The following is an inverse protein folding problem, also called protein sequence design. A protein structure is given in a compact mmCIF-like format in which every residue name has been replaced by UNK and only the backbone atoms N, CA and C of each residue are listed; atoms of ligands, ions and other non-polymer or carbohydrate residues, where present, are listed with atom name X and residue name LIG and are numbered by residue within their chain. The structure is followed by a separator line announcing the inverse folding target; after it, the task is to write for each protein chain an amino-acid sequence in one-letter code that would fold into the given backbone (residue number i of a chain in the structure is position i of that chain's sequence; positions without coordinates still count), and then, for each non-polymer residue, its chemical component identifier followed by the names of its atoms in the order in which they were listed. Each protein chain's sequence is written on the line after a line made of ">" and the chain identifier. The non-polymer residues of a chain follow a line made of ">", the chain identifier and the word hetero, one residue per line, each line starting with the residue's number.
data_IF_113428920707
#
_entry.id   IF_113428920707
#
_cell.length_a   1.000
_cell.length_b   1.000
_cell.length_c   1.000
_cell.angle_alpha   90.00
_cell.angle_beta   90.00
_cell.angle_gamma   90.00
#
_symmetry.space_group_name_H-M   'P 1'
#
loop_
_entity.id
_entity.type
_entity.pdbx_description
1 polymer ?
#
# COMPACT_ATOMS: atom_id res chain seq x y z
N UNK A 1 9.24 4.02 -4.49
CA UNK A 1 7.59 3.85 -4.95
C UNK A 1 7.09 4.64 -4.03
N UNK A 2 6.02 4.34 -2.79
CA UNK A 2 5.33 4.92 -1.76
C UNK A 2 5.99 6.11 -1.25
N UNK A 3 7.16 5.95 -0.66
CA UNK A 3 7.87 7.03 0.11
C UNK A 3 8.24 8.31 -0.74
N UNK A 4 8.97 7.74 -1.85
CA UNK A 4 9.18 9.11 -2.81
C UNK A 4 7.66 9.28 -3.14
N UNK A 5 7.12 9.60 -3.58
CA UNK A 5 5.60 10.42 -3.59
C UNK A 5 5.29 10.71 -2.48
N UNK A 6 5.34 10.36 -1.47
CA UNK A 6 5.14 10.59 -0.29
C UNK A 6 5.69 12.30 0.57
N UNK A 7 7.35 11.79 -0.03
CA UNK A 7 8.09 13.09 0.25
C UNK A 7 7.87 14.40 -0.80
N UNK A 8 7.69 13.76 -2.24
CA UNK A 8 6.98 14.75 -3.03
C UNK A 8 5.67 15.76 -2.58
N UNK A 9 4.61 15.22 -2.35
CA UNK A 9 3.47 15.37 -1.57
C UNK A 9 3.37 16.18 -0.91
N UNK A 10 4.22 15.79 0.54
CA UNK A 10 4.26 15.78 1.62
C UNK A 10 5.16 17.40 2.41
N UNK A 11 5.93 17.29 1.64
CA UNK A 11 7.31 18.26 1.52
C UNK A 11 6.72 19.71 1.50
N UNK A 12 5.83 20.08 0.69
CA UNK A 12 5.42 21.69 0.04
C UNK A 12 4.67 22.20 1.63
N UNK A 13 3.81 21.13 3.08
CA UNK A 13 3.17 21.44 3.79
C UNK A 13 4.04 20.90 5.31
N UNK A 14 4.98 20.01 4.95
CA UNK A 14 5.84 19.31 6.48
C UNK A 14 7.19 19.23 6.19
N UNK A 15 7.92 19.85 7.54
CA UNK A 15 9.18 19.46 7.49
C UNK A 15 9.28 18.12 7.28
N UNK A 16 9.88 17.36 6.54
CA UNK A 16 10.12 16.03 6.18
C UNK A 16 11.67 15.61 6.42
N UNK A 17 11.66 14.42 6.99
CA UNK A 17 12.98 13.74 7.40
C UNK A 17 13.05 12.42 7.23
N UNK A 18 13.17 12.43 5.67
CA UNK A 18 13.01 10.70 5.17
C UNK A 18 14.08 9.92 5.38
N UNK A 19 13.44 8.61 5.57
CA UNK A 19 15.03 7.54 6.16
C UNK A 19 15.24 6.39 5.11
N UNK A 20 16.06 6.05 4.81
CA UNK A 20 15.96 4.68 3.63
C UNK A 20 16.38 3.73 4.93
N UNK A 21 16.32 2.61 4.53
CA UNK A 21 16.15 1.69 5.40
C UNK A 21 18.17 1.53 5.53
N UNK A 22 18.45 1.72 4.48
CA UNK A 22 20.17 1.83 5.25
C UNK A 22 20.79 3.07 6.51
N UNK A 23 19.83 3.86 6.08
CA UNK A 23 19.84 5.21 7.18
C UNK A 23 19.40 4.79 8.39
N UNK A 24 18.33 3.99 8.72
CA UNK A 24 17.40 3.66 9.32
C UNK A 24 16.81 1.99 9.51
N UNK A 25 17.27 0.88 10.21
CA UNK A 25 16.92 -0.19 10.03
C UNK A 25 16.34 -0.28 11.34
N UNK A 26 14.68 -0.21 11.29
CA UNK A 26 13.75 -0.53 12.30
C UNK A 26 13.58 -1.69 13.03
N UNK A 27 14.44 -2.54 12.50
CA UNK A 27 14.72 -3.92 13.40
C UNK A 27 15.63 -3.53 14.67
N UNK A 28 16.59 -2.76 14.48
CA UNK A 28 17.58 -2.09 15.28
C UNK A 28 16.64 -1.31 16.57
N UNK A 29 16.43 -1.21 17.64
CA UNK A 29 15.69 -0.97 18.58
C UNK A 29 16.34 0.40 19.24
N UNK A 30 17.61 0.50 19.59
CA UNK A 30 18.65 1.49 19.97
C UNK A 30 18.58 2.35 18.45
N UNK A 31 19.16 2.23 17.71
CA UNK A 31 18.92 3.04 16.64
C UNK A 31 17.85 3.43 15.74
N UNK A 32 16.25 3.19 16.34
CA UNK A 32 15.56 3.77 16.35
C UNK A 32 15.37 4.87 17.49
N UNK A 33 15.31 4.35 18.61
CA UNK A 33 15.09 5.40 19.95
C UNK A 33 15.98 6.85 19.78
N UNK A 34 17.77 6.59 19.07
CA UNK A 34 18.43 7.09 19.11
C UNK A 34 18.22 8.30 17.72
N UNK A 35 17.27 7.80 16.72
CA UNK A 35 16.76 8.57 15.78
C UNK A 35 15.28 9.69 16.69
N UNK A 36 14.96 9.11 17.74
CA UNK A 36 13.94 10.04 17.88
C UNK A 36 14.15 11.12 19.21
N UNK A 37 15.15 10.24 20.00
CA UNK A 37 16.20 11.43 20.50
C UNK A 37 16.74 12.69 20.10
N UNK A 38 17.08 12.57 18.85
CA UNK A 38 17.86 13.61 18.13
C UNK A 38 16.90 14.42 17.40
N UNK A 39 15.52 13.43 16.58
CA UNK A 39 15.10 14.39 15.92
C UNK A 39 13.40 14.98 16.61
N UNK A 40 13.34 14.38 17.40
CA UNK A 40 11.90 14.62 18.19
C UNK A 40 10.86 15.05 17.27
N UNK A 41 10.26 13.77 16.48
CA UNK A 41 9.16 14.20 15.47
C UNK A 41 7.84 14.05 16.21
N UNK A 42 7.09 14.85 15.43
CA UNK A 42 5.83 15.49 16.20
C UNK A 42 4.95 13.85 15.49
N UNK A 43 5.11 13.46 14.59
CA UNK A 43 4.48 12.78 14.12
C UNK A 43 5.39 11.59 13.23
N UNK A 44 4.85 10.69 13.17
CA UNK A 44 5.90 9.09 12.26
C UNK A 44 5.25 8.50 11.44
N UNK A 45 5.56 8.46 9.94
CA UNK A 45 5.12 7.50 8.74
C UNK A 45 5.93 6.74 8.63
N UNK A 46 4.96 5.27 9.31
CA UNK A 46 5.84 4.22 9.07
C UNK A 46 5.65 3.50 7.81
N UNK A 47 6.24 3.55 7.15
CA UNK A 47 6.56 2.79 5.52
C UNK A 47 7.26 1.74 5.11
N UNK A 48 8.04 1.62 6.44
CA UNK A 48 8.84 0.14 6.74
C UNK A 48 8.39 -0.92 6.59
N UNK A 49 8.47 -1.78 5.57
CA UNK A 49 8.01 -3.42 5.78
C UNK A 49 8.60 -4.01 4.58
N UNK A 50 8.65 -5.48 5.02
CA UNK A 50 9.04 -6.40 3.88
C UNK A 50 7.55 -6.69 2.80
N UNK A 51 7.16 -5.89 1.74
CA UNK A 51 5.99 -5.87 1.18
C UNK A 51 6.10 -7.12 -0.23
N UNK A 52 7.33 -7.83 -0.34
CA UNK A 52 7.53 -9.19 -1.47
C UNK A 52 6.41 -10.21 -0.67
N UNK A 53 5.00 -10.33 -1.37
CA UNK A 53 4.36 -10.96 -0.50
C UNK A 53 4.67 -12.53 -0.29
N UNK A 54 5.49 -13.24 -1.84
CA UNK A 54 5.91 -14.74 -1.75
C UNK A 54 7.14 -14.53 -1.04
N UNK A 55 7.81 -13.80 -0.66
CA UNK A 55 9.21 -13.54 0.29
C UNK A 55 8.73 -13.76 1.37
N UNK A 56 7.29 -13.15 1.75
CA UNK A 56 7.37 -13.30 2.98
C UNK A 56 6.81 -14.54 3.62
N UNK A 57 6.69 -15.36 2.44
CA UNK A 57 5.78 -16.65 2.55
C UNK A 57 7.47 -17.92 2.77
N UNK A 58 8.29 -17.13 2.22
CA UNK A 58 10.00 -18.14 2.23
C UNK A 58 10.26 -17.65 3.17
N UNK A 59 10.39 -16.75 3.55
CA UNK A 59 11.16 -15.79 4.53
C UNK A 59 10.51 -15.58 5.73
N UNK A 60 9.78 -16.45 6.80
CA UNK A 60 8.94 -16.12 7.16
C UNK A 60 9.25 -14.81 8.74
N UNK A 61 10.35 -15.77 9.42
CA UNK A 61 10.95 -15.21 10.10
C UNK A 61 11.64 -13.35 10.00
N UNK A 62 12.05 -13.18 8.46
CA UNK A 62 12.17 -11.61 7.91
C UNK A 62 11.30 -10.67 8.02
N UNK A 63 9.83 -11.54 7.42
CA UNK A 63 9.07 -10.65 7.83
C UNK A 63 8.57 -10.42 9.24
N UNK A 64 8.51 -11.22 10.29
CA UNK A 64 8.25 -11.19 11.48
C UNK A 64 9.66 -10.08 12.21
N UNK A 65 10.41 -10.37 11.95
CA UNK A 65 11.36 -9.16 12.08
C UNK A 65 10.98 -7.45 11.71
N UNK A 66 10.44 -7.43 10.25
CA UNK A 66 10.74 -6.64 9.60
C UNK A 66 9.07 -5.62 10.37
N UNK A 67 8.46 -6.28 9.88
CA UNK A 67 7.33 -5.96 9.77
C UNK A 67 6.16 -6.11 11.29
N UNK A 68 6.74 -6.79 12.11
CA UNK A 68 6.15 -6.67 13.84
C UNK A 68 7.26 -6.36 14.45
N UNK A 69 8.53 -6.75 14.64
CA UNK A 69 9.05 -6.40 15.90
C UNK A 69 9.62 -4.65 15.36
N UNK A 70 9.59 -4.53 13.86
CA UNK A 70 10.44 -3.19 13.87
C UNK A 70 9.06 -2.38 13.92
N UNK A 71 7.73 -2.50 13.52
CA UNK A 71 6.52 -1.69 13.62
C UNK A 71 6.70 -1.74 15.15
N UNK A 72 6.89 -2.54 16.19
CA UNK A 72 6.69 -2.70 17.53
C UNK A 72 7.76 -1.52 18.12
N UNK A 73 9.30 -1.51 17.55
CA UNK A 73 10.35 -0.42 17.92
C UNK A 73 9.84 0.55 17.35
N UNK A 74 9.19 0.93 16.92
CA UNK A 74 8.77 2.18 16.19
C UNK A 74 7.35 2.54 17.24
N UNK A 75 6.58 1.92 17.12
CA UNK A 75 5.26 2.20 17.93
C UNK A 75 5.87 2.06 19.61
N UNK A 76 6.42 1.72 19.78
CA UNK A 76 7.35 2.04 21.30
C UNK A 76 8.14 3.35 21.36
N UNK A 77 8.92 4.09 20.42
CA UNK A 77 9.06 5.39 20.28
C UNK A 77 8.52 6.08 20.09
N UNK A 78 7.15 6.36 19.59
CA UNK A 78 6.07 6.97 19.15
C UNK A 78 5.39 7.01 20.72
N UNK A 79 5.17 6.16 21.64
CA UNK A 79 4.37 6.21 22.78
C UNK A 79 5.73 6.93 23.85
N UNK A 80 6.82 6.53 23.56
CA UNK A 80 8.07 7.14 24.46
C UNK A 80 7.93 8.50 24.26
N UNK A 81 8.31 9.04 23.04
CA UNK A 81 8.24 10.67 22.78
C UNK A 81 7.25 10.98 22.56
N UNK A 82 6.01 10.70 22.47
CA UNK A 82 4.36 11.29 22.42
C UNK A 82 4.32 11.85 21.14
N UNK A 83 4.85 11.25 20.12
CA UNK A 83 4.82 11.50 18.67
C UNK A 83 2.99 10.58 18.04
N UNK A 84 2.93 11.05 17.09
CA UNK A 84 1.71 10.62 16.59
C UNK A 84 2.22 9.18 15.43
N UNK A 85 1.49 8.28 15.21
CA UNK A 85 1.89 7.13 14.56
C UNK A 85 0.83 6.97 13.44
N UNK A 86 1.21 7.26 12.17
CA UNK A 86 0.58 7.14 10.90
C UNK A 86 1.37 5.34 10.10
N UNK A 87 0.50 4.33 10.46
CA UNK A 87 0.89 3.09 10.02
C UNK A 87 0.58 2.50 8.33
N UNK A 88 1.02 2.61 7.36
CA UNK A 88 0.54 2.31 6.25
C UNK A 88 0.57 0.33 6.39
N UNK A 89 -1.06 0.15 5.88
CA UNK A 89 -1.22 -1.42 6.18
C UNK A 89 -1.59 -1.81 5.00
N UNK A 90 -2.59 -2.71 4.48
CA UNK A 90 -3.16 -3.69 3.11
C UNK A 90 -4.63 -3.63 3.65
N UNK A 91 -5.88 -3.56 2.61
CA UNK A 91 -6.49 -4.90 2.14
C UNK A 91 -6.56 -6.44 2.11
N UNK A 92 -5.05 -7.06 2.12
CA UNK A 92 -4.85 -8.42 2.08
C UNK A 92 -5.05 -9.08 3.67
N UNK A 93 -5.87 -7.95 4.72
CA UNK A 93 -5.32 -8.02 5.76
C UNK A 93 -6.97 -9.04 5.84
N UNK A 94 -7.89 -9.29 4.84
CA UNK A 94 -8.78 -9.94 4.79
C UNK A 94 -8.50 -10.92 4.41
N UNK A 95 -9.69 -12.35 4.29
CA UNK A 95 -9.54 -13.67 3.63
C UNK A 95 -9.88 -13.59 2.25
N UNK A 96 -10.81 -12.70 1.81
CA UNK A 96 -10.80 -12.78 0.34
C UNK A 96 -12.16 -13.11 0.03
N UNK A 97 -12.95 -13.79 0.57
CA UNK A 97 -13.93 -14.47 0.72
C UNK A 97 -15.65 -14.04 0.48
N UNK A 98 -15.69 -11.99 0.61
CA UNK A 98 -16.54 -11.69 0.70
C UNK A 98 -16.82 -11.77 -1.14
N UNK A 99 -18.16 -11.28 -1.00
CA UNK A 99 -18.58 -11.09 -2.74
C UNK A 99 -18.32 -9.58 -2.77
N UNK A 100 -18.74 -8.82 -2.12
CA UNK A 100 -18.29 -7.24 -1.58
C UNK A 100 -17.13 -6.24 -1.24
N UNK A 101 -16.87 -5.57 -1.49
CA UNK A 101 -15.32 -5.08 -1.00
C UNK A 101 -15.97 -5.05 0.28
N UNK A 102 -14.59 -4.99 1.43
CA UNK A 102 -14.62 -4.36 2.58
C UNK A 102 -14.35 -3.32 3.41
N UNK A 103 -15.08 -3.12 4.02
CA UNK A 103 -15.41 -1.68 4.78
C UNK A 103 -13.91 -2.10 6.22
N UNK A 104 -14.17 -0.76 6.69
CA UNK A 104 -13.00 -0.76 8.09
C UNK A 104 -13.76 -1.38 9.06
N UNK A 105 -14.99 -1.65 9.09
CA UNK A 105 -16.11 -2.33 10.17
C UNK A 105 -15.59 -3.91 10.05
N UNK A 106 -15.27 -4.79 8.96
CA UNK A 106 -14.82 -5.82 8.57
C UNK A 106 -14.15 -6.55 9.76
N UNK A 107 -13.98 -7.61 10.09
CA UNK A 107 -13.08 -8.53 10.89
C UNK A 107 -11.72 -8.80 9.90
N UNK A 108 -10.91 -8.12 9.80
CA UNK A 108 -9.66 -8.97 9.84
C UNK A 108 -9.65 -10.45 9.67
N UNK A 109 -8.95 -11.34 8.48
CA UNK A 109 -8.77 -12.89 8.40
C UNK A 109 -7.38 -13.18 7.59
N UNK A 110 -6.62 -12.45 7.87
CA UNK A 110 -5.46 -12.88 7.05
C UNK A 110 -4.66 -14.33 6.65
N UNK A 111 -4.85 -14.10 5.57
CA UNK A 111 -4.49 -16.27 5.00
C UNK A 111 -2.99 -16.16 4.76
N UNK A 112 -2.19 -15.08 4.17
CA UNK A 112 -0.72 -15.03 3.80
C UNK A 112 0.07 -14.54 5.15
N UNK A 113 1.75 -14.98 5.22
CA UNK A 113 2.45 -14.46 6.10
C UNK A 113 2.54 -13.36 5.98
N UNK A 114 2.66 -12.39 5.07
CA UNK A 114 2.73 -10.84 4.71
C UNK A 114 1.16 -10.35 5.56
N UNK A 115 0.48 -10.59 4.87
CA UNK A 115 -1.25 -10.11 5.39
C UNK A 115 -1.38 -10.32 7.41
N UNK A 116 -0.79 -11.44 7.71
CA UNK A 116 -0.97 -11.94 9.06
C UNK A 116 0.74 -10.90 9.61
N UNK A 117 1.40 -10.30 9.49
CA UNK A 117 2.30 -10.05 10.05
C UNK A 117 2.18 -7.89 9.85
N UNK A 118 1.55 -7.75 8.95
CA UNK A 118 0.78 -6.18 8.57
C UNK A 118 -0.44 -6.09 9.32
N UNK A 119 -1.35 -7.55 9.72
CA UNK A 119 -2.25 -6.92 10.74
C UNK A 119 -1.68 -7.04 12.43
N UNK A 120 -1.02 -8.20 12.02
CA UNK A 120 -0.14 -8.01 13.75
C UNK A 120 0.73 -6.43 13.81
N UNK A 121 0.89 -5.86 13.71
CA UNK A 121 1.73 -4.71 13.15
C UNK A 121 0.23 -3.76 13.19
N UNK A 122 -0.65 -3.88 12.42
CA UNK A 122 -1.97 -2.74 13.27
C UNK A 122 -2.47 -3.14 14.76
N UNK A 123 -2.51 -3.96 15.19
CA UNK A 123 -2.89 -4.46 16.24
C UNK A 123 -1.36 -4.13 17.41
N UNK A 124 -0.48 -4.31 17.10
CA UNK A 124 0.87 -3.78 17.93
C UNK A 124 0.43 -1.84 17.96
N UNK A 125 -0.06 -1.42 16.87
CA UNK A 125 0.12 -0.06 16.58
C UNK A 125 -1.13 0.86 17.58
N UNK A 126 -2.45 -0.26 17.74
CA UNK A 126 -3.59 -0.09 18.18
C UNK A 126 -3.63 -0.22 19.41
N UNK A 127 -2.54 -0.97 19.98
CA UNK A 127 -2.43 -1.16 21.68
C UNK A 127 -1.53 -0.03 21.87
N UNK A 128 -0.55 0.34 21.56
CA UNK A 128 0.88 0.77 22.05
C UNK A 128 0.69 2.39 22.12
N UNK A 129 -0.36 2.79 20.88
CA UNK A 129 -0.08 4.35 20.45
C UNK A 129 -1.65 4.81 20.63
N UNK A 130 -1.69 5.88 21.51
CA UNK A 130 -3.36 6.30 21.56
C UNK A 130 -3.53 7.56 20.19
N UNK A 131 -2.53 7.78 19.65
CA UNK A 131 -2.77 9.19 18.47
C UNK A 131 -2.10 8.09 17.53
N UNK A 132 -3.01 7.06 16.62
CA UNK A 132 -2.52 6.49 15.93
C UNK A 132 -3.29 6.68 14.47
N UNK A 133 -3.01 6.44 13.61
CA UNK A 133 -4.09 6.29 12.15
C UNK A 133 -3.51 5.26 11.35
N UNK A 134 -4.40 3.78 10.99
CA UNK A 134 -4.24 2.71 10.54
C UNK A 134 -4.32 3.16 9.30
N UNK A 135 -3.47 2.93 8.32
CA UNK A 135 -4.10 3.66 6.59
C UNK A 135 -3.81 2.12 5.85
N UNK A 136 -5.09 1.72 5.48
CA UNK A 136 -4.93 0.42 4.81
C UNK A 136 -5.25 0.78 3.16
N UNK A 137 -4.02 0.36 2.09
CA UNK A 137 -4.28 0.21 0.89
C UNK A 137 -4.49 -0.69 -0.10
N UNK A 138 -5.14 -0.90 -0.96
CA UNK A 138 -5.14 -1.75 -2.31
C UNK A 138 -4.05 -1.92 -3.11
N UNK A 139 -3.73 -2.48 -3.98
CA UNK A 139 -3.02 -2.61 -5.32
C UNK A 139 -2.19 -1.31 -5.58
N UNK A 140 -1.29 -1.14 -4.88
CA UNK A 140 -0.62 0.26 -4.99
C UNK A 140 -0.05 0.21 -6.49
N UNK A 141 0.50 1.51 -7.33
CA UNK A 141 1.08 1.83 -8.51
C UNK A 141 1.35 3.14 -7.86
N UNK A 142 2.62 3.74 -8.87
CA UNK A 142 3.14 5.13 -8.36
C UNK A 142 5.12 5.23 -8.48
N UNK A 143 5.08 6.15 -7.80
CA UNK A 143 6.94 6.37 -8.10
C UNK A 143 7.30 6.27 -9.40
N UNK A 144 6.99 6.81 -10.35
CA UNK A 144 7.27 7.32 -11.55
C UNK A 144 8.49 5.69 -12.13
N UNK A 145 9.80 5.99 -12.61
CA UNK A 145 10.59 5.27 -12.60
C UNK A 145 11.31 3.91 -12.27
N UNK A 146 11.46 4.63 -10.82
CA UNK A 146 11.51 3.42 -9.55
C UNK A 146 10.30 2.75 -9.26
N UNK A 147 8.79 2.66 -10.05
CA UNK A 147 7.84 1.68 -10.02
C UNK A 147 8.38 0.40 -10.39
N UNK A 148 8.29 -0.70 -10.02
CA UNK A 148 8.44 -2.26 -10.43
C UNK A 148 7.14 -3.00 -10.19
N UNK A 149 6.13 -2.42 -9.76
CA UNK A 149 4.89 -2.99 -9.44
C UNK A 149 4.11 -3.87 -10.77
N UNK A 150 3.21 -3.95 -10.56
CA UNK A 150 2.03 -4.43 -11.74
C UNK A 150 1.89 -3.95 -12.82
N UNK A 151 1.54 -2.33 -12.23
CA UNK A 151 1.54 -1.36 -13.86
C UNK A 151 2.61 -1.16 -14.76
N UNK A 152 3.59 -1.09 -13.82
CA UNK A 152 4.74 -0.50 -14.79
C UNK A 152 5.40 -2.20 -15.52
N UNK A 153 5.07 -3.10 -15.04
CA UNK A 153 5.50 -4.28 -15.46
C UNK A 153 4.97 -4.92 -16.26
N UNK A 154 3.30 -4.27 -16.62
CA UNK A 154 2.61 -4.79 -17.86
C UNK A 154 3.27 -3.83 -18.38
N UNK A 155 3.19 -2.55 -18.68
CA UNK A 155 3.96 -1.62 -19.45
C UNK A 155 5.15 -2.20 -20.27
N UNK A 156 6.13 -2.32 -19.50
CA UNK A 156 7.31 -3.03 -20.07
C UNK A 156 7.17 -4.24 -20.78
N UNK A 157 6.13 -5.50 -20.43
CA UNK A 157 6.15 -6.44 -20.91
C UNK A 157 5.32 -6.25 -22.51
N UNK A 158 4.65 -5.45 -22.20
CA UNK A 158 3.46 -5.42 -23.37
C UNK A 158 4.40 -4.55 -24.65
N UNK A 159 4.92 -4.09 -24.32
CA UNK A 159 6.45 -2.97 -25.63
C UNK A 159 6.95 -4.64 -26.14
N UNK A 160 7.17 -5.34 -25.56
CA UNK A 160 8.38 -6.30 -26.23
C UNK A 160 7.82 -7.67 -25.98
N UNK A 161 6.18 -7.75 -25.95
CA UNK A 161 5.69 -9.27 -26.02
C UNK A 161 4.14 -8.91 -26.85
N UNK A 162 3.54 -9.77 -28.15
CA UNK A 162 2.54 -9.53 -28.76
C UNK A 162 1.63 -10.63 -28.09
N UNK A 163 1.65 -11.44 -26.84
CA UNK A 163 0.84 -11.58 -25.73
C UNK A 163 1.17 -11.70 -24.50
N UNK A 164 0.15 -11.35 -23.76
CA UNK A 164 0.63 -11.72 -22.27
C UNK A 164 -0.90 -12.49 -21.31
N UNK A 165 -0.69 -13.17 -20.75
CA UNK A 165 -1.39 -14.07 -20.32
C UNK A 165 -1.92 -13.45 -18.64
N UNK A 166 -3.11 -13.06 -18.17
CA UNK A 166 -3.22 -12.31 -16.82
C UNK A 166 -4.12 -12.92 -15.92
N UNK A 167 -4.27 -13.22 -14.87
CA UNK A 167 -5.14 -13.45 -13.93
C UNK A 167 -6.19 -12.66 -14.14
N UNK A 168 -7.57 -13.58 -13.91
CA UNK A 168 -8.57 -12.74 -14.15
C UNK A 168 -9.89 -13.26 -12.84
N UNK A 169 -9.21 -14.35 -12.04
CA UNK A 169 -10.23 -14.38 -10.89
C UNK A 169 -9.74 -13.91 -9.85
N UNK A 170 -8.90 -12.81 -9.76
CA UNK A 170 -8.09 -11.81 -8.36
C UNK A 170 -8.71 -10.69 -8.99
N UNK A 171 -9.55 -10.01 -7.73
CA UNK A 171 -10.00 -8.89 -7.74
C UNK A 171 -9.51 -7.66 -6.39
N UNK A 172 -9.24 -6.40 -7.21
CA UNK A 172 -8.98 -5.35 -6.05
C UNK A 172 -9.31 -3.76 -6.30
N UNK A 173 -8.49 -2.89 -5.45
CA UNK A 173 -8.45 -1.45 -6.08
C UNK A 173 -7.42 -1.43 -6.20
N UNK A 174 -7.06 -0.74 -7.55
CA UNK A 174 -5.59 -0.17 -7.73
C UNK A 174 -5.72 1.31 -7.12
N UNK A 175 -4.41 1.78 -6.29
CA UNK A 175 -4.13 2.66 -5.42
C UNK A 175 -3.07 3.86 -5.87
N UNK A 176 -3.06 4.97 -6.64
CA UNK A 176 -2.61 5.29 -7.12
C UNK A 176 -1.02 5.76 -5.52
N UNK A 177 -0.20 5.91 -5.36
CA UNK A 177 0.43 6.68 -4.52
C UNK A 177 0.73 8.25 -4.41
N UNK A 178 0.62 8.57 -5.05
CA UNK A 178 0.29 10.15 -4.96
C UNK A 178 -1.27 10.56 -4.45
N UNK A 179 -2.16 9.80 -4.98
CA UNK A 179 -3.62 9.80 -4.06
C UNK A 179 -3.59 9.40 -2.73
N UNK A 180 -3.20 8.43 -2.29
CA UNK A 180 -3.08 7.84 -1.07
C UNK A 180 -1.54 8.78 -0.04
N UNK A 181 -1.04 9.35 -0.54
CA UNK A 181 -0.18 10.34 0.14
C UNK A 181 -1.15 11.78 0.34
N UNK A 182 -1.83 12.14 -0.19
CA UNK A 182 -3.05 12.75 0.00
C UNK A 182 -3.52 12.60 0.66
N UNK A 183 -4.25 11.38 0.88
CA UNK A 183 -5.67 10.46 1.80
C UNK A 183 -4.73 10.86 3.32
N UNK A 184 -3.68 10.39 3.06
CA UNK A 184 -2.54 10.33 4.39
C UNK A 184 -2.60 11.79 4.89
N UNK A 185 -2.30 12.70 4.07
CA UNK A 185 -2.29 14.37 4.63
C UNK A 185 -3.82 14.90 5.48
N UNK A 186 -4.52 14.68 4.73
CA UNK A 186 -6.18 14.59 4.87
C UNK A 186 -6.45 13.86 6.25
N UNK A 187 -6.66 12.37 6.02
CA UNK A 187 -6.20 11.50 7.56
C UNK A 187 -5.70 12.34 8.96
N UNK A 188 -4.18 12.86 8.56
CA UNK A 188 -3.48 13.27 9.78
C UNK A 188 -3.75 14.97 10.38
N UNK A 189 -4.56 15.77 9.35
CA UNK A 189 -4.86 16.71 9.71
C UNK A 189 -6.37 16.97 10.15
N UNK A 190 -6.84 15.57 10.17
CA UNK A 190 -8.42 15.75 10.95
C UNK A 190 -8.05 15.58 12.11
N UNK A 191 -7.01 14.97 13.09
CA UNK A 191 -6.75 14.27 13.70
C UNK A 191 -8.22 13.28 14.72
N UNK A 192 -8.80 12.69 13.99
CA UNK A 192 -9.85 11.33 14.03
C UNK A 192 -8.82 10.61 14.14
N UNK A 193 -8.47 10.00 15.01
CA UNK A 193 -7.23 8.77 14.90
C UNK A 193 -8.42 7.66 14.48
N UNK A 194 -7.65 6.65 14.36
CA UNK A 194 -8.51 5.01 14.24
C UNK A 194 -7.84 4.60 12.91
N UNK A 195 -8.57 3.35 12.09
CA UNK A 195 -8.63 2.85 10.99
C UNK A 195 -9.23 3.26 9.63
N UNK A 196 -8.35 3.63 8.66
CA UNK A 196 -8.86 4.43 7.15
C UNK A 196 -8.62 3.01 6.09
N UNK A 197 -9.58 2.63 5.29
CA UNK A 197 -9.17 2.15 3.38
C UNK A 197 -9.09 3.73 2.93
N UNK A 198 -7.60 3.58 2.62
CA UNK A 198 -7.49 4.86 1.25
C UNK A 198 -7.28 4.81 -0.09
N UNK A 199 -8.31 3.88 -0.66
CA UNK A 199 -8.11 3.36 -2.30
C UNK A 199 -8.79 4.60 -3.20
N UNK A 200 -8.45 4.34 -4.06
CA UNK A 200 -8.75 5.15 -5.65
C UNK A 200 -10.35 4.39 -5.22
N UNK A 201 -11.32 5.19 -5.79
CA UNK A 201 -13.06 4.70 -6.09
C UNK A 201 -13.06 4.37 -7.35
N UNK A 202 -14.24 3.63 -7.49
CA UNK A 202 -14.71 2.68 -8.68
C UNK A 202 -14.49 1.62 -8.25
N UNK A 203 -15.21 0.53 -9.12
CA UNK A 203 -15.73 -1.04 -9.20
C UNK A 203 -14.20 -1.69 -8.84
N UNK A 204 -14.01 -2.74 -7.84
CA UNK A 204 -12.89 -3.92 -8.08
C UNK A 204 -12.72 -4.52 -9.42
N UNK A 205 -11.60 -4.63 -9.56
CA UNK A 205 -11.22 -4.83 -10.79
C UNK A 205 -10.36 -6.18 -11.00
N UNK A 206 -10.29 -6.79 -12.08
CA UNK A 206 -9.38 -7.87 -12.00
C UNK A 206 -7.76 -7.39 -12.62
N UNK A 207 -7.17 -8.59 -12.12
CA UNK A 207 -5.59 -8.13 -12.89
C UNK A 207 -5.82 -7.82 -14.48
N UNK A 208 -6.78 -8.91 -14.68
CA UNK A 208 -6.77 -9.01 -16.57
C UNK A 208 -7.70 -7.75 -16.79
N UNK A 209 -8.58 -6.74 -16.26
CA UNK A 209 -9.06 -5.91 -16.65
C UNK A 209 -8.29 -4.86 -16.13
N UNK A 210 -7.48 -4.34 -15.21
CA UNK A 210 -6.65 -3.95 -14.99
C UNK A 210 -5.04 -3.37 -16.27
N UNK A 211 -4.61 -4.60 -16.95
CA UNK A 211 -4.01 -4.94 -17.60
C UNK A 211 -4.20 -4.66 -18.72
N UNK A 212 -5.79 -4.48 -19.59
CA UNK A 212 -6.25 -4.86 -20.35
C UNK A 212 -6.26 -2.78 -20.42
N UNK A 213 -6.82 -2.40 -19.54
CA UNK A 213 -7.00 -0.37 -19.55
C UNK A 213 -5.48 -0.17 -19.41
N UNK A 214 -4.35 -0.62 -18.79
CA UNK A 214 -2.98 -0.15 -19.05
C UNK A 214 -2.77 -0.09 -20.94
N UNK A 215 -2.38 -1.09 -20.78
CA UNK A 215 -2.13 -1.30 -22.75
C UNK A 215 -3.04 -0.40 -23.57
N UNK A 216 -4.39 -0.13 -23.20
CA UNK A 216 -5.50 0.51 -24.09
C UNK A 216 -5.09 2.13 -23.70
N UNK A 217 -5.03 2.67 -22.85
CA UNK A 217 -4.13 4.04 -21.95
C UNK A 217 -2.81 4.50 -22.75
N UNK A 218 -2.42 3.08 -22.72
CA UNK A 218 -0.04 3.26 -23.21
C UNK A 218 -1.04 3.12 -24.68
N UNK A 219 -1.97 3.09 -25.50
CA UNK A 219 -1.96 3.04 -27.16
C UNK A 219 -1.31 2.15 -27.45
N UNK A 220 -1.00 0.83 -27.18
CA UNK A 220 -0.08 -0.47 -27.19
C UNK A 220 -1.00 -1.35 -27.85
N UNK A 221 -0.76 -1.48 -28.97
CA UNK A 221 -2.21 -2.32 -30.17
C UNK A 221 -1.18 -3.35 -30.89
N UNK A 222 0.37 -3.62 -30.27
CA UNK A 222 0.80 -4.86 -31.02
C UNK A 222 0.92 -6.28 -30.07
N UNK A 223 0.21 -6.06 -28.68
CA UNK A 223 0.04 -7.00 -27.33
C UNK A 223 -1.46 -7.28 -27.41
N UNK A 224 -1.61 -8.37 -27.19
CA UNK A 224 -2.84 -9.02 -26.66
C UNK A 224 -3.31 -9.22 -25.55
N UNK A 225 -3.97 -8.95 -24.19
CA UNK A 225 -3.95 -9.34 -23.12
C UNK A 225 -5.15 -10.86 -23.16
N UNK A 226 -4.53 -11.76 -22.72
CA UNK A 226 -5.95 -12.83 -22.65
C UNK A 226 -5.86 -13.17 -20.88
N UNK A 227 -7.09 -13.17 -20.56
CA UNK A 227 -7.14 -13.65 -19.68
C UNK A 227 -7.06 -15.34 -19.10
N UNK A 228 -6.78 -16.05 -17.87
CA UNK A 228 -6.32 -17.38 -17.15
C UNK A 228 -6.42 -17.21 -16.09
N UNK A 229 -7.00 -18.49 -15.86
CA UNK A 229 -7.11 -18.50 -13.91
C UNK A 229 -6.15 -18.76 -13.33
N UNK A 230 -6.26 -17.78 -12.14
CA UNK A 230 -4.83 -17.46 -10.64
C UNK A 230 -4.12 -19.29 -10.42
N UNK A 231 -4.63 -20.22 -11.31
CA UNK A 231 -4.05 -22.02 -10.96
C UNK A 231 -3.05 -22.42 -11.54
N UNK A 232 -3.11 -21.21 -13.24
CA UNK A 232 -2.24 -21.29 -14.00
C UNK A 232 -0.76 -21.05 -13.59
N UNK A 233 -0.81 -19.85 -12.56
CA UNK A 233 0.70 -19.75 -12.06
C UNK A 233 0.92 -19.73 -10.48
N UNK A 234 0.83 -20.89 -9.54
CA UNK A 234 0.82 -21.35 -8.70
C UNK A 234 1.98 -20.50 -7.85
N UNK A 235 1.81 -19.41 -6.78
CA UNK A 235 2.34 -18.83 -6.33
C UNK A 235 2.71 -19.04 -4.29
N UNK A 236 3.86 -19.23 -4.06
CA UNK A 236 4.64 -19.72 -2.67
C UNK A 236 2.87 -18.71 -2.12
N UNK A 237 2.79 -17.86 -1.43
CA UNK A 237 1.74 -17.13 -0.80
C UNK A 237 0.66 -17.03 -1.23
N UNK A 238 -0.60 -17.78 -0.52
CA UNK A 238 -2.16 -17.25 -1.02
C UNK A 238 -2.28 -16.37 -1.46
N UNK A 239 -3.21 -15.75 -2.61
CA UNK A 239 -3.81 -14.41 -2.40
C UNK A 239 -5.52 -14.30 -2.21
N UNK A 240 -5.38 -13.48 -1.91
CA UNK A 240 -6.94 -13.37 -1.89
C UNK A 240 -8.04 -13.13 -3.01
N UNK A 241 -9.11 -14.11 -3.05
CA UNK A 241 -10.17 -13.51 -4.24
C UNK A 241 -10.10 -12.36 -4.35
N UNK A 242 -10.82 -11.63 -3.40
CA UNK A 242 -11.33 -10.34 -3.08
C UNK A 242 -10.31 -9.26 -2.37
N UNK A 243 -9.73 -8.46 -2.65
CA UNK A 243 -8.69 -7.50 -1.89
C UNK A 243 -9.37 -6.33 -2.35
N UNK A 244 -10.57 -6.13 -2.35
CA UNK A 244 -11.14 -4.62 -3.24
C UNK A 244 -11.44 -3.73 -1.49
N UNK A 245 -12.01 -2.57 -0.99
CA UNK A 245 -12.40 -1.69 -0.22
C UNK A 245 -12.68 -0.87 -0.73
N UNK A 246 -14.00 -0.17 0.35
CA UNK A 246 -14.46 1.03 0.25
C UNK A 246 -14.06 2.30 1.67
N UNK A 247 -14.06 3.47 1.14
CA UNK A 247 -13.69 4.78 1.83
C UNK A 247 -14.28 5.05 2.85
N UNK A 248 -15.25 4.04 4.03
CA UNK A 248 -16.49 4.84 4.42
C UNK A 248 -16.18 5.60 6.01
N UNK A 249 -14.43 5.16 6.31
CA UNK A 249 -14.62 5.57 7.81
C UNK A 249 -13.76 7.17 7.00
N UNK A 250 -13.51 7.35 5.70
CA UNK A 250 -13.00 8.87 5.13
C UNK A 250 -14.87 9.64 5.05
N UNK A 251 -15.24 8.83 4.72
CA UNK A 251 -16.97 9.80 3.73
C UNK A 251 -17.42 9.63 5.13
N UNK A 252 -17.47 9.26 6.20
CA UNK A 252 -17.71 9.64 7.87
C UNK A 252 -17.40 10.46 8.37
N UNK A 253 -15.91 10.83 8.33
CA UNK A 253 -15.29 11.93 8.47
C UNK A 253 -15.03 13.10 8.05
N UNK A 254 -16.10 13.16 6.68
CA UNK A 254 -16.19 14.10 5.96
C UNK A 254 -14.76 14.43 4.89
N UNK A 255 -13.89 13.73 4.94
CA UNK A 255 -12.51 13.99 4.40
C UNK A 255 -12.46 13.84 3.01
N UNK A 256 -12.22 14.11 2.24
CA UNK A 256 -11.63 13.65 0.59
C UNK A 256 -11.31 12.60 0.32
N UNK A 257 -12.12 11.76 -0.56
CA UNK A 257 -12.22 10.43 -1.11
C UNK A 257 -11.25 10.44 -2.39
N UNK A 258 -10.41 9.84 -2.54
CA UNK A 258 -10.15 9.46 -3.52
C UNK A 258 -10.47 9.30 -5.00
N UNK A 259 -9.80 9.50 -6.07
CA UNK A 259 -10.73 9.99 -7.21
C UNK A 259 -10.79 8.74 -7.84
N UNK A 260 -11.67 8.20 -9.32
CA UNK A 260 -11.63 6.89 -9.97
C UNK A 260 -10.32 6.61 -9.96
N UNK A 261 -10.15 5.17 -9.78
CA UNK A 261 -8.79 4.56 -9.71
C UNK A 261 -8.41 4.79 -12.06
N UNK A 262 -9.38 4.81 -12.77
CA UNK A 262 -8.87 4.51 -13.73
C UNK A 262 -8.63 6.42 -14.05
N UNK A 263 -9.11 7.31 -13.61
CA UNK A 263 -8.26 8.64 -13.90
C UNK A 263 -6.72 8.45 -13.27
N UNK A 264 -6.75 8.58 -12.16
CA UNK A 264 -5.24 7.83 -11.33
C UNK A 264 -4.59 6.96 -12.07
N UNK A 265 -4.85 5.97 -12.76
CA UNK A 265 -4.15 5.21 -13.76
C UNK A 265 -3.72 5.65 -15.34
N UNK A 266 -5.02 6.76 -16.02
CA UNK A 266 -4.82 7.76 -16.94
C UNK A 266 -3.58 8.54 -16.65
N UNK A 267 -3.48 9.37 -15.58
CA UNK A 267 -2.40 10.66 -15.37
C UNK A 267 -1.00 9.53 -14.76
N UNK A 268 -0.95 8.49 -14.60
CA UNK A 268 -0.13 7.76 -13.57
C UNK A 268 1.04 7.54 -15.37
N UNK A 269 -0.01 6.85 -16.14
CA UNK A 269 0.73 6.20 -17.26
C UNK A 269 1.50 7.33 -18.49
N UNK A 270 0.48 8.60 -18.73
CA UNK A 270 0.85 9.42 -19.04
C UNK A 270 1.90 10.36 -18.86
N UNK A 271 1.86 10.53 -17.46
CA UNK A 271 3.10 11.54 -16.78
C UNK A 271 4.32 9.91 -17.26
N UNK A 272 4.24 8.82 -17.13
CA UNK A 272 5.63 8.04 -17.40
C UNK A 272 6.00 7.74 -18.59
N UNK A 273 5.05 8.02 -19.61
CA UNK A 273 5.02 8.06 -20.86
C UNK A 273 6.06 9.24 -21.38
N UNK A 274 5.93 10.38 -21.02
CA UNK A 274 6.20 11.86 -21.10
C UNK A 274 7.36 11.82 -20.94
N UNK A 275 8.11 11.03 -19.67
CA UNK A 275 9.58 11.18 -18.71
C UNK A 275 10.57 9.62 -19.50
N UNK A 276 10.16 9.04 -20.42
CA UNK A 276 10.47 8.02 -20.95
C UNK A 276 10.97 8.23 -22.70
#
# INVERSE_FOLDING_TARGET
>A
MLGCDTVTTLQPAYKLLPFSHDALDVTDSAAVEDCFRQHQPDSVLHLAALTNVDRCQTEPDRATAVNIAGTRNVALACRRHNAELIYVSTLAVFNGDAAEPYSEDDTPNPRSIYAKSKYEGECIVGELVERHFIVRAGWMFGGGIEDKKFVAKILDLARQRDELTVVDDKFGCPTYTVDFANAIRHISESRRFGVYHAVNTGSPVSRFDLARRIVEIAEITSCTIRPVSSDTFPLPAPRPRMEAGVNDALAAAGLPIPRPWDEALFDYITSRLSSS
#
